data_IF_773592214034
#
_entry.id   IF_773592214034
#
_cell.length_a   1.000
_cell.length_b   1.000
_cell.length_c   1.000
_cell.angle_alpha   90.00
_cell.angle_beta   90.00
_cell.angle_gamma   90.00
#
_symmetry.space_group_name_H-M   'P 1'
#
loop_
_entity.id
_entity.type
_entity.pdbx_description
1 polymer ?
#
# COMPACT_ATOMS: atom_id res chain seq x y z
N UNK A 1 -19.65 9.58 -20.12
CA UNK A 1 -19.66 9.54 -18.56
C UNK A 1 -18.90 8.69 -18.00
N UNK A 2 -18.88 7.30 -18.72
CA UNK A 2 -18.11 6.20 -17.97
C UNK A 2 -16.74 6.21 -18.78
N UNK A 3 -15.96 7.05 -19.95
CA UNK A 3 -14.71 7.21 -19.59
C UNK A 3 -13.72 8.18 -18.84
N UNK A 4 -14.96 9.48 -18.30
CA UNK A 4 -14.37 10.26 -17.34
C UNK A 4 -14.39 9.35 -15.47
N UNK A 5 -15.01 8.24 -15.93
CA UNK A 5 -15.18 7.81 -14.22
C UNK A 5 -14.67 6.59 -14.34
N UNK A 6 -14.76 5.67 -15.23
CA UNK A 6 -13.43 4.10 -15.36
C UNK A 6 -11.93 4.31 -15.44
N UNK A 7 -11.70 5.23 -16.60
CA UNK A 7 -10.87 5.81 -16.97
C UNK A 7 -10.08 7.10 -16.06
N UNK A 8 -10.55 7.52 -14.95
CA UNK A 8 -10.25 8.47 -14.19
C UNK A 8 -9.87 9.75 -14.97
N UNK A 9 -10.28 10.00 -16.59
CA UNK A 9 -10.38 11.41 -17.16
C UNK A 9 -10.62 13.12 -16.65
N UNK A 10 -9.95 13.48 -16.25
CA UNK A 10 -10.21 15.14 -15.98
C UNK A 10 -11.75 15.75 -16.86
N UNK A 11 -12.17 16.07 -16.28
CA UNK A 11 -13.76 16.67 -17.12
C UNK A 11 -13.23 17.80 -18.01
N UNK A 12 -12.25 18.13 -18.27
CA UNK A 12 -11.60 19.22 -19.11
C UNK A 12 -12.12 18.37 -20.58
N UNK A 13 -11.72 17.08 -20.43
CA UNK A 13 -11.23 16.38 -21.65
C UNK A 13 -12.30 16.41 -22.93
N UNK A 14 -13.82 16.57 -22.12
CA UNK A 14 -14.49 16.66 -23.02
C UNK A 14 -14.66 18.20 -24.17
N UNK A 15 -13.72 19.25 -23.62
CA UNK A 15 -13.15 20.36 -24.24
C UNK A 15 -12.18 20.63 -25.29
N UNK A 16 -11.51 19.41 -25.16
CA UNK A 16 -10.60 18.77 -25.73
C UNK A 16 -10.51 18.68 -27.60
N UNK A 17 -10.20 19.94 -28.37
CA UNK A 17 -10.55 19.28 -29.73
C UNK A 17 -10.12 17.77 -30.45
N UNK A 18 -8.97 16.80 -29.69
CA UNK A 18 -8.95 15.40 -30.13
C UNK A 18 -9.90 14.66 -29.49
N UNK A 19 -10.62 15.05 -28.44
CA UNK A 19 -11.92 14.10 -28.32
C UNK A 19 -12.97 14.74 -28.66
N UNK A 20 -12.81 16.12 -29.24
CA UNK A 20 -14.20 16.65 -29.54
C UNK A 20 -14.53 15.30 -31.24
N UNK A 21 -13.24 15.75 -31.72
CA UNK A 21 -13.05 14.91 -33.37
C UNK A 21 -13.33 13.38 -33.38
N UNK A 22 -12.74 12.70 -32.16
CA UNK A 22 -13.01 11.50 -32.03
C UNK A 22 -14.43 10.98 -31.98
N UNK A 23 -15.00 11.65 -31.08
CA UNK A 23 -16.03 11.23 -30.54
C UNK A 23 -17.53 11.94 -32.07
N UNK A 24 -16.93 12.50 -33.03
CA UNK A 24 -17.94 12.75 -33.83
C UNK A 24 -17.66 12.26 -34.96
N UNK A 25 -16.72 11.97 -35.83
CA UNK A 25 -16.43 10.94 -37.05
C UNK A 25 -17.96 10.09 -37.20
N UNK A 26 -18.69 10.12 -37.64
CA UNK A 26 -20.06 9.34 -38.36
C UNK A 26 -19.95 9.24 -39.10
N UNK A 27 -19.56 8.20 -40.00
CA UNK A 27 -19.19 7.73 -41.50
C UNK A 27 -20.99 7.77 -42.50
N UNK A 28 -21.38 7.45 -41.13
CA UNK A 28 -23.19 7.31 -42.07
C UNK A 28 -24.40 8.78 -41.56
N UNK A 29 -23.87 9.98 -40.93
CA UNK A 29 -24.77 10.81 -40.97
C UNK A 29 -25.93 10.84 -40.18
N UNK A 30 -25.83 9.90 -39.01
CA UNK A 30 -26.98 10.06 -38.03
C UNK A 30 -26.64 10.74 -36.90
N UNK A 31 -27.30 11.42 -36.46
CA UNK A 31 -27.85 12.22 -35.22
C UNK A 31 -25.95 12.37 -34.76
N UNK A 32 -25.78 13.95 -34.65
CA UNK A 32 -24.56 14.03 -34.00
C UNK A 32 -25.19 14.21 -32.40
N UNK A 33 -24.33 13.37 -31.49
CA UNK A 33 -24.42 13.81 -30.15
C UNK A 33 -23.53 14.73 -29.57
N UNK A 34 -24.46 15.96 -29.38
CA UNK A 34 -23.59 17.51 -28.72
C UNK A 34 -23.14 17.29 -27.53
N UNK A 35 -22.05 16.91 -27.88
CA UNK A 35 -21.21 17.05 -26.75
C UNK A 35 -21.07 18.34 -25.30
N UNK A 36 -21.69 17.99 -24.77
CA UNK A 36 -22.19 18.82 -23.56
C UNK A 36 -20.63 19.57 -22.68
N UNK A 37 -20.74 20.78 -22.25
CA UNK A 37 -19.68 21.29 -21.41
C UNK A 37 -19.08 20.84 -20.47
N UNK A 38 -17.38 21.13 -19.88
CA UNK A 38 -17.27 20.62 -18.69
C UNK A 38 -17.59 20.86 -17.73
N UNK A 39 -18.58 22.49 -17.24
CA UNK A 39 -19.87 22.90 -16.39
C UNK A 39 -20.95 21.90 -16.73
N UNK A 40 -21.30 20.99 -17.18
CA UNK A 40 -22.23 20.14 -17.47
C UNK A 40 -21.81 18.45 -16.59
N UNK A 41 -21.55 18.20 -16.84
CA UNK A 41 -20.58 16.81 -16.56
C UNK A 41 -20.58 17.08 -15.10
N UNK A 42 -19.51 18.27 -14.71
CA UNK A 42 -18.95 18.41 -13.76
C UNK A 42 -20.44 18.86 -12.09
N UNK A 43 -21.12 19.57 -12.48
CA UNK A 43 -22.57 19.86 -11.87
C UNK A 43 -23.10 19.03 -12.07
N UNK A 44 -23.91 18.78 -13.13
CA UNK A 44 -25.15 18.26 -13.42
C UNK A 44 -25.14 16.39 -14.11
N UNK A 45 -24.37 16.02 -14.81
CA UNK A 45 -24.55 14.91 -14.62
C UNK A 45 -23.71 14.20 -13.83
N UNK A 46 -22.59 14.05 -13.44
CA UNK A 46 -21.57 13.51 -12.45
C UNK A 46 -22.53 13.34 -10.95
N UNK A 47 -23.28 14.40 -10.41
CA UNK A 47 -24.36 13.95 -9.28
C UNK A 47 -25.53 13.32 -9.90
N UNK A 48 -25.56 13.91 -10.39
CA UNK A 48 -27.03 12.65 -11.02
C UNK A 48 -26.95 11.12 -11.31
N UNK A 49 -25.44 10.84 -11.46
CA UNK A 49 -25.09 9.77 -11.83
C UNK A 49 -24.52 8.74 -10.19
N UNK A 50 -23.91 9.53 -9.72
CA UNK A 50 -23.40 9.45 -8.20
C UNK A 50 -24.78 9.32 -7.50
N UNK A 51 -26.32 9.84 -7.41
CA UNK A 51 -27.38 9.55 -6.57
C UNK A 51 -27.97 7.63 -7.45
N UNK A 52 -27.37 7.56 -8.27
CA UNK A 52 -28.71 6.91 -9.07
C UNK A 52 -27.65 5.20 -8.78
N UNK A 53 -26.40 5.57 -8.82
CA UNK A 53 -25.09 4.74 -8.32
C UNK A 53 -25.33 4.66 -6.64
N UNK A 54 -25.84 5.46 -5.79
CA UNK A 54 -25.76 5.60 -4.71
C UNK A 54 -27.04 5.30 -4.01
N UNK A 55 -28.05 4.66 -4.86
CA UNK A 55 -29.58 4.33 -4.69
C UNK A 55 -29.46 2.83 -4.75
N UNK A 56 -28.63 2.55 -5.71
CA UNK A 56 -28.34 1.22 -6.15
C UNK A 56 -27.56 0.28 -4.75
N UNK A 57 -26.77 1.08 -4.53
CA UNK A 57 -25.59 0.61 -3.31
C UNK A 57 -26.55 0.32 -2.30
N UNK A 58 -27.58 1.51 -1.51
CA UNK A 58 -28.18 1.42 -0.45
C UNK A 58 -29.25 0.21 -0.64
N UNK A 59 -29.41 0.36 -1.74
CA UNK A 59 -30.49 -0.89 -1.82
C UNK A 59 -29.57 -2.72 -1.81
N UNK A 60 -28.50 -2.22 -2.49
CA UNK A 60 -28.24 -3.51 -2.01
C UNK A 60 -27.55 -4.07 -0.69
N UNK A 61 -26.72 -2.65 0.01
CA UNK A 61 -26.93 -2.81 1.51
C UNK A 61 -27.80 -2.92 2.17
N UNK A 62 -29.11 -2.96 1.97
CA UNK A 62 -30.47 -3.07 3.16
C UNK A 62 -30.48 -4.12 2.85
N UNK A 63 -29.89 -5.60 2.00
CA UNK A 63 -30.16 -6.68 1.62
C UNK A 63 -28.78 -7.32 2.64
N UNK A 64 -28.12 -6.72 3.37
CA UNK A 64 -26.88 -7.28 3.88
C UNK A 64 -27.34 -6.95 5.61
N UNK A 65 -26.81 -8.25 5.82
CA UNK A 65 -27.17 -8.13 7.50
C UNK A 65 -25.71 -7.52 8.55
N UNK A 66 -24.92 -8.26 7.73
CA UNK A 66 -23.36 -7.79 8.75
C UNK A 66 -22.67 -7.63 7.40
N UNK A 67 -21.48 -6.01 8.10
CA UNK A 67 -20.52 -5.67 6.61
C UNK A 67 -19.74 -5.03 7.48
N UNK A 68 -18.30 -5.71 7.61
CA UNK A 68 -17.09 -5.42 8.02
C UNK A 68 -16.75 -3.93 6.72
N UNK A 69 -15.42 -2.99 7.86
CA UNK A 69 -14.86 -1.83 6.67
C UNK A 69 -13.14 -2.05 7.30
N UNK A 70 -13.12 -1.42 5.75
CA UNK A 70 -10.67 -0.95 6.07
C UNK A 70 -11.44 0.77 5.94
N UNK A 71 -10.46 1.56 6.64
CA UNK A 71 -10.32 2.57 6.90
C UNK A 71 -9.06 2.62 7.20
N UNK A 72 -8.62 4.06 5.69
CA UNK A 72 -6.72 4.39 6.15
C UNK A 72 -6.94 6.09 5.79
N UNK A 73 -5.86 6.72 6.17
CA UNK A 73 -6.16 8.16 6.19
C UNK A 73 -4.94 8.18 5.20
N UNK A 74 -5.05 9.06 4.16
CA UNK A 74 -4.02 9.62 3.21
C UNK A 74 -3.68 11.01 2.90
N UNK A 75 -2.46 11.41 3.34
CA UNK A 75 -2.02 12.90 3.04
C UNK A 75 -1.33 12.95 1.48
N UNK A 76 -1.42 14.28 0.68
CA UNK A 76 -0.92 14.16 -0.38
C UNK A 76 0.38 14.70 -0.16
N UNK A 77 1.74 14.22 -0.62
CA UNK A 77 2.65 14.58 -0.99
C UNK A 77 3.04 16.27 -0.46
N UNK A 78 2.05 17.29 -1.07
CA UNK A 78 2.19 18.81 -0.71
C UNK A 78 1.54 19.05 0.22
N UNK A 79 0.71 18.30 1.12
CA UNK A 79 0.13 18.08 2.31
C UNK A 79 -1.09 19.37 2.32
N UNK A 80 -1.26 19.51 0.98
CA UNK A 80 -2.86 20.52 0.67
C UNK A 80 -4.11 19.54 1.11
N UNK A 81 -3.56 18.33 0.85
CA UNK A 81 -5.35 17.60 0.63
C UNK A 81 -5.12 16.48 1.61
N UNK A 82 -5.64 16.14 2.46
CA UNK A 82 -6.00 14.94 3.51
C UNK A 82 -7.17 13.79 3.42
N UNK A 83 -7.19 13.14 3.01
CA UNK A 83 -8.26 11.79 3.20
C UNK A 83 -8.79 10.23 3.72
N UNK A 84 -10.02 10.31 4.16
CA UNK A 84 -10.02 9.26 5.17
C UNK A 84 -11.24 8.57 4.39
N UNK A 85 -10.43 7.20 3.87
CA UNK A 85 -11.24 6.39 3.12
C UNK A 85 -12.23 5.40 4.29
N UNK A 86 -13.57 4.85 3.69
CA UNK A 86 -14.40 4.24 4.39
C UNK A 86 -14.93 2.91 2.79
N UNK A 87 -13.84 2.00 3.31
CA UNK A 87 -14.32 0.56 2.18
C UNK A 87 -15.43 -0.43 2.60
N UNK A 88 -16.59 -0.62 2.35
CA UNK A 88 -17.36 -1.95 2.86
C UNK A 88 -16.85 -2.87 2.36
N UNK A 89 -16.72 -4.51 3.09
CA UNK A 89 -16.88 -5.28 2.63
C UNK A 89 -17.75 -6.59 3.57
N UNK A 90 -18.52 -7.57 2.86
CA UNK A 90 -19.54 -8.17 2.74
C UNK A 90 -20.09 -9.08 2.09
N UNK A 91 -20.65 -10.06 2.69
CA UNK A 91 -20.65 -11.79 1.97
C UNK A 91 -22.43 -10.92 0.91
N UNK A 92 -22.34 -11.19 -0.38
CA UNK A 92 -23.45 -11.77 -0.89
C UNK A 92 -23.14 -12.89 -1.97
N UNK A 93 -25.00 -14.10 -1.71
CA UNK A 93 -25.15 -15.19 -2.29
C UNK A 93 -23.97 -16.05 -2.13
N UNK A 94 -22.88 -15.44 -0.77
CA UNK A 94 -21.72 -16.55 -0.60
C UNK A 94 -20.30 -15.96 -1.61
N UNK A 95 -20.44 -14.48 -2.46
CA UNK A 95 -19.34 -14.11 -2.92
C UNK A 95 -19.22 -12.92 -2.15
N UNK A 96 -17.85 -12.57 -1.82
CA UNK A 96 -17.01 -11.74 -1.24
C UNK A 96 -17.32 -10.08 -2.48
N UNK A 97 -17.79 -9.35 -1.49
CA UNK A 97 -18.03 -8.13 -1.84
C UNK A 97 -16.96 -6.87 -1.94
N UNK A 98 -16.81 -5.77 -2.33
CA UNK A 98 -15.99 -4.75 -1.47
C UNK A 98 -16.90 -3.74 -2.78
N UNK A 99 -16.57 -2.64 -1.62
CA UNK A 99 -17.28 -1.59 -1.99
C UNK A 99 -16.78 -0.54 -1.55
N UNK A 100 -16.17 0.48 -2.38
CA UNK A 100 -15.71 2.16 -1.56
C UNK A 100 -16.88 3.09 -1.50
N UNK A 101 -17.62 3.33 -0.04
CA UNK A 101 -18.24 3.84 0.08
C UNK A 101 -18.38 5.30 0.42
N UNK A 102 -17.21 5.86 0.76
CA UNK A 102 -16.80 7.04 1.11
C UNK A 102 -15.19 7.28 0.75
N UNK A 103 -14.82 8.27 0.29
CA UNK A 103 -13.57 9.24 0.64
C UNK A 103 -13.94 10.51 1.01
N UNK A 104 -13.86 11.01 2.19
CA UNK A 104 -13.77 11.96 3.02
C UNK A 104 -12.86 13.32 2.77
N UNK A 105 -12.52 13.76 2.30
CA UNK A 105 -12.06 15.12 3.24
C UNK A 105 -11.94 15.45 4.28
N UNK A 106 -10.51 15.72 4.71
CA UNK A 106 -9.70 15.85 5.89
C UNK A 106 -9.57 17.12 6.24
N UNK A 107 -10.36 18.56 6.89
CA UNK A 107 -10.20 19.60 6.99
C UNK A 107 -9.98 20.41 7.85
N UNK A 108 -9.76 19.25 8.88
CA UNK A 108 -9.27 19.87 9.89
C UNK A 108 -8.21 18.90 10.89
N UNK A 109 -7.40 18.75 11.91
CA UNK A 109 -6.39 17.76 12.65
C UNK A 109 -6.93 16.77 12.99
N UNK A 110 -6.84 15.99 12.18
CA UNK A 110 -6.72 14.07 12.50
C UNK A 110 -6.52 14.05 13.94
N UNK A 111 -7.33 14.32 14.76
CA UNK A 111 -7.58 13.65 16.26
C UNK A 111 -8.61 13.06 16.49
N UNK A 112 -8.76 11.47 17.14
CA UNK A 112 -9.59 11.13 17.25
C UNK A 112 -10.57 11.05 16.90
N UNK A 113 -11.36 12.07 17.88
CA UNK A 113 -12.46 12.76 18.18
C UNK A 113 -13.08 13.18 15.80
N UNK A 114 -12.22 13.69 16.09
CA UNK A 114 -12.55 14.35 14.59
C UNK A 114 -12.81 12.85 13.74
N UNK A 115 -11.59 12.05 13.60
CA UNK A 115 -11.98 11.14 12.67
C UNK A 115 -13.09 10.06 12.65
N UNK A 116 -13.59 9.59 14.67
CA UNK A 116 -14.79 9.66 14.90
C UNK A 116 -16.04 9.85 14.38
N UNK A 117 -15.63 11.16 14.20
CA UNK A 117 -17.27 11.85 13.53
C UNK A 117 -16.92 11.85 12.23
N UNK A 118 -15.93 11.15 11.51
CA UNK A 118 -16.18 11.06 9.93
C UNK A 118 -16.61 9.80 9.75
N UNK A 119 -16.47 8.72 10.43
CA UNK A 119 -16.71 7.25 10.18
C UNK A 119 -17.62 7.52 10.88
N UNK A 120 -18.72 8.29 11.81
CA UNK A 120 -19.99 8.30 12.01
C UNK A 120 -20.97 8.61 10.64
N UNK A 121 -20.78 9.89 10.15
CA UNK A 121 -21.03 10.35 9.36
C UNK A 121 -21.69 9.38 7.90
N UNK A 122 -19.92 8.92 7.26
CA UNK A 122 -20.06 7.64 6.56
C UNK A 122 -20.84 6.48 6.95
N UNK A 123 -20.95 5.90 7.75
CA UNK A 123 -22.00 5.16 8.62
C UNK A 123 -23.82 5.65 8.65
N UNK A 124 -23.67 6.70 8.65
CA UNK A 124 -25.04 7.38 9.03
C UNK A 124 -25.32 7.72 7.21
N UNK A 125 -24.60 7.92 6.73
CA UNK A 125 -25.17 8.39 5.32
C UNK A 125 -25.52 6.98 4.32
N UNK A 126 -25.11 5.86 4.51
CA UNK A 126 -24.95 4.18 4.14
C UNK A 126 -26.37 3.60 4.92
N UNK A 127 -26.63 4.16 6.35
CA UNK A 127 -27.67 3.50 6.66
C UNK A 127 -27.01 2.29 7.55
N UNK A 128 -25.87 2.18 7.68
CA UNK A 128 -25.37 0.93 8.39
C UNK A 128 -25.03 0.99 9.87
N UNK A 129 -25.83 1.58 10.77
CA UNK A 129 -25.84 1.39 11.96
C UNK A 129 -26.77 0.26 12.70
N UNK A 130 -26.21 -0.11 13.70
CA UNK A 130 -26.15 -1.78 13.57
C UNK A 130 -25.72 -2.89 12.91
N UNK A 131 -25.30 -2.31 11.76
CA UNK A 131 -24.61 -3.64 10.85
C UNK A 131 -23.33 -3.77 10.44
N UNK A 132 -22.48 -2.82 11.23
CA UNK A 132 -21.39 -3.16 11.32
C UNK A 132 -20.65 -4.35 12.16
N UNK A 133 -19.88 -5.33 12.23
CA UNK A 133 -19.13 -6.23 12.64
C UNK A 133 -17.60 -5.90 12.89
N UNK A 134 -16.77 -5.40 11.95
CA UNK A 134 -15.52 -5.00 12.55
C UNK A 134 -15.38 -4.15 11.54
N UNK A 135 -13.97 -2.91 12.29
CA UNK A 135 -13.30 -2.22 11.33
C UNK A 135 -11.78 -2.95 11.15
N UNK A 136 -11.10 -2.44 10.47
CA UNK A 136 -10.05 -2.78 10.11
C UNK A 136 -9.38 -1.45 9.25
N UNK A 137 -7.97 -1.22 10.28
CA UNK A 137 -7.08 -0.10 10.50
C UNK A 137 -5.79 0.37 10.53
N UNK A 138 -4.92 0.91 10.21
CA UNK A 138 -3.94 1.35 10.57
C UNK A 138 -3.54 1.06 12.16
N UNK A 139 -2.13 0.89 12.74
CA UNK A 139 -1.81 1.26 13.73
C UNK A 139 -1.81 3.01 14.56
N UNK A 140 -2.25 3.65 13.79
CA UNK A 140 -1.81 4.97 14.53
C UNK A 140 -2.42 5.46 15.55
N UNK A 141 -2.59 6.08 15.99
CA UNK A 141 -3.09 6.40 17.83
C UNK A 141 -4.28 7.01 17.49
N UNK A 142 -4.29 7.84 17.27
CA UNK A 142 -6.03 8.66 16.39
C UNK A 142 -7.01 7.99 16.26
N UNK A 143 -6.42 6.74 14.76
CA UNK A 143 -7.89 6.04 14.33
C UNK A 143 -7.94 4.87 15.26
N UNK A 144 -6.86 4.65 16.11
CA UNK A 144 -7.61 3.55 17.32
C UNK A 144 -8.68 4.62 18.27
N UNK A 145 -8.09 5.38 18.94
CA UNK A 145 -9.25 6.25 19.39
C UNK A 145 -10.33 7.11 19.05
N UNK A 146 -10.50 7.07 17.16
CA UNK A 146 -11.89 6.76 16.79
C UNK A 146 -12.55 5.72 16.97
N UNK A 147 -11.97 4.81 16.69
CA UNK A 147 -13.25 3.41 16.79
C UNK A 147 -13.24 3.09 18.15
N UNK A 148 -12.99 3.08 19.09
CA UNK A 148 -13.39 3.25 20.74
C UNK A 148 -14.38 4.51 20.54
N UNK A 149 -14.29 5.78 20.23
CA UNK A 149 -14.97 6.70 20.30
C UNK A 149 -16.73 6.35 19.13
N UNK A 150 -16.08 5.41 18.71
CA UNK A 150 -17.46 5.04 17.32
C UNK A 150 -18.18 3.46 18.30
N UNK A 151 -17.42 2.99 18.79
CA UNK A 151 -17.78 1.51 19.97
C UNK A 151 -17.83 0.56 18.61
N UNK A 152 -17.31 0.32 17.77
CA UNK A 152 -16.75 -0.66 16.72
C UNK A 152 -15.57 -1.26 17.24
N UNK A 153 -15.85 -2.72 17.17
CA UNK A 153 -14.43 -3.61 17.66
C UNK A 153 -14.14 -3.72 16.28
N UNK A 154 -12.69 -3.91 16.93
CA UNK A 154 -11.63 -3.22 15.67
C UNK A 154 -10.04 -4.14 15.37
N UNK A 155 -9.66 -4.19 14.34
CA UNK A 155 -8.54 -4.76 13.92
C UNK A 155 -6.85 -4.11 13.18
N UNK A 156 -6.12 -4.34 13.89
CA UNK A 156 -5.14 -3.47 13.36
C UNK A 156 -4.53 -4.18 11.48
N UNK A 157 -4.34 -3.34 10.85
CA UNK A 157 -3.80 -3.49 9.32
C UNK A 157 -2.69 -4.89 9.29
N UNK A 158 -2.47 -5.81 9.45
CA UNK A 158 -1.59 -6.70 9.06
C UNK A 158 -0.10 -6.04 8.06
N UNK A 159 -0.69 -5.55 7.19
CA UNK A 159 0.45 -4.79 6.31
C UNK A 159 1.26 -3.71 7.07
N UNK A 160 0.33 -3.07 7.82
CA UNK A 160 1.29 -2.10 8.95
C UNK A 160 1.76 -2.82 10.23
N UNK A 161 1.16 -3.43 10.40
CA UNK A 161 2.09 -4.25 11.56
C UNK A 161 3.26 -4.97 11.11
N UNK A 162 3.34 -5.62 10.32
CA UNK A 162 4.52 -6.61 9.24
C UNK A 162 5.77 -4.74 9.15
N UNK A 163 5.01 -4.33 9.00
CA UNK A 163 6.26 -2.68 8.56
C UNK A 163 6.82 -2.57 10.44
N UNK A 164 5.91 -2.09 11.46
CA UNK A 164 6.07 -1.60 12.81
C UNK A 164 7.03 -3.02 13.03
N UNK A 165 7.11 -3.92 12.81
CA UNK A 165 7.86 -5.38 13.49
C UNK A 165 9.06 -5.38 12.86
N UNK A 166 9.29 -5.40 11.55
CA UNK A 166 10.56 -5.20 10.82
C UNK A 166 11.41 -3.67 10.76
N UNK A 167 10.81 -2.55 11.02
CA UNK A 167 11.11 -1.53 11.46
C UNK A 167 11.51 -1.88 12.60
N UNK A 168 11.33 -1.95 13.95
CA UNK A 168 11.59 -1.97 15.40
C UNK A 168 12.47 -3.56 15.51
N UNK A 169 12.14 -4.63 14.78
CA UNK A 169 13.20 -5.55 14.83
C UNK A 169 14.70 -5.18 14.00
N UNK A 170 14.46 -4.82 12.74
CA UNK A 170 15.57 -4.48 11.84
C UNK A 170 16.13 -3.25 11.41
N UNK A 171 15.27 -2.36 11.16
CA UNK A 171 15.84 -1.01 10.27
C UNK A 171 16.00 -0.07 11.24
N UNK A 172 15.73 -0.35 12.69
CA UNK A 172 16.35 0.46 13.82
C UNK A 172 17.87 0.35 14.40
N UNK A 173 18.15 -0.85 13.53
CA UNK A 173 19.63 -1.12 14.26
C UNK A 173 20.59 -0.57 13.89
N UNK A 174 21.26 0.27 14.00
CA UNK A 174 22.28 1.81 13.63
C UNK A 174 23.41 0.45 12.69
N UNK A 175 23.63 -0.31 12.72
CA UNK A 175 24.26 -0.62 11.49
C UNK A 175 23.69 -0.99 10.30
N UNK A 176 22.36 -1.64 10.18
CA UNK A 176 21.22 -1.70 8.84
C UNK A 176 20.97 -0.23 8.82
N UNK A 177 20.79 0.36 9.39
CA UNK A 177 20.60 2.54 9.37
C UNK A 177 21.35 2.94 8.45
N UNK A 178 22.65 2.41 8.80
CA UNK A 178 24.12 3.08 8.18
C UNK A 178 23.68 2.34 6.77
N UNK A 179 23.71 1.04 6.71
CA UNK A 179 23.49 0.43 5.37
C UNK A 179 23.20 1.02 4.64
N UNK A 180 21.51 0.70 4.97
CA UNK A 180 20.50 1.71 4.40
C UNK A 180 20.82 3.02 3.76
N UNK A 181 21.34 3.84 4.57
CA UNK A 181 21.62 5.18 3.93
C UNK A 181 23.02 5.34 3.02
N UNK A 182 23.28 4.55 3.30
CA UNK A 182 24.85 4.08 2.00
C UNK A 182 24.45 3.15 0.81
N UNK A 183 22.74 2.65 1.09
CA UNK A 183 22.79 1.96 -0.55
C UNK A 183 21.77 2.89 -0.88
N UNK A 184 21.02 3.99 -0.06
CA UNK A 184 20.76 5.27 -0.86
C UNK A 184 21.50 5.77 -1.66
N UNK A 185 22.46 6.77 -1.34
CA UNK A 185 23.51 6.94 -2.34
C UNK A 185 23.84 6.72 -3.01
N UNK A 186 24.18 5.29 -2.79
CA UNK A 186 24.83 4.30 -4.11
C UNK A 186 23.34 4.42 -5.10
N UNK A 187 22.63 4.14 -4.74
CA UNK A 187 21.09 4.60 -6.09
C UNK A 187 21.34 5.66 -6.34
N UNK A 188 21.07 6.74 -5.64
CA UNK A 188 20.81 8.42 -6.20
C UNK A 188 22.43 8.72 -6.82
N UNK A 189 23.10 8.16 -6.75
CA UNK A 189 24.41 8.45 -7.71
C UNK A 189 24.31 8.18 -9.38
N UNK A 190 23.17 7.09 -9.65
CA UNK A 190 23.19 6.61 -10.99
C UNK A 190 21.95 7.77 -11.32
N UNK A 191 20.54 7.91 -10.26
CA UNK A 191 19.68 8.65 -10.94
C UNK A 191 19.46 9.57 -10.91
N UNK A 192 20.39 10.78 -11.41
CA UNK A 192 20.61 12.16 -11.75
C UNK A 192 21.35 12.76 -13.06
N UNK A 193 22.00 10.73 -13.44
CA UNK A 193 23.04 11.55 -14.88
C UNK A 193 22.71 10.39 -15.55
N UNK A 194 22.09 10.80 -17.00
CA UNK A 194 21.91 10.19 -17.93
C UNK A 194 23.44 8.98 -18.45
N UNK A 195 24.44 9.84 -18.65
CA UNK A 195 25.41 9.45 -18.59
C UNK A 195 25.90 8.26 -17.40
N UNK A 196 25.68 8.45 -16.32
CA UNK A 196 26.42 7.66 -15.22
C UNK A 196 25.24 6.33 -15.61
N UNK A 197 24.06 6.80 -16.07
CA UNK A 197 23.17 5.04 -16.46
C UNK A 197 23.46 4.49 -17.63
N UNK A 198 23.77 5.24 -18.67
CA UNK A 198 24.42 4.60 -20.38
C UNK A 198 25.67 4.08 -19.12
N UNK A 199 26.45 4.65 -18.62
CA UNK A 199 27.93 3.47 -18.15
C UNK A 199 27.96 2.18 -17.09
N UNK A 200 26.70 2.52 -16.53
CA UNK A 200 26.11 1.32 -15.83
C UNK A 200 25.20 0.35 -16.53
N UNK A 201 24.70 0.75 -17.22
CA UNK A 201 24.37 -0.38 -18.76
C UNK A 201 25.52 -1.27 -19.68
N UNK A 202 26.51 -0.35 -19.30
CA UNK A 202 27.75 -1.12 -20.59
C UNK A 202 28.04 -2.02 -19.25
N UNK A 203 28.47 -1.75 -17.85
CA UNK A 203 28.58 -2.95 -16.76
C UNK A 203 27.84 -3.58 -16.58
N UNK A 204 26.68 -3.54 -16.55
CA UNK A 204 25.90 -4.48 -17.24
C UNK A 204 25.76 -5.60 -18.17
N UNK A 205 25.91 -5.32 -19.32
CA UNK A 205 26.35 -5.90 -20.51
C UNK A 205 27.34 -7.01 -20.26
N UNK A 206 28.80 -6.21 -19.83
CA UNK A 206 29.90 -6.68 -19.98
C UNK A 206 29.60 -8.09 -18.51
N UNK A 207 28.99 -7.95 -17.83
CA UNK A 207 28.95 -8.85 -17.05
C UNK A 207 28.15 -9.96 -16.84
N UNK A 208 27.16 -9.45 -18.19
CA UNK A 208 26.44 -10.49 -18.44
C UNK A 208 25.23 -10.62 -17.60
N UNK A 209 24.72 -9.44 -17.35
CA UNK A 209 23.66 -9.09 -16.27
C UNK A 209 22.53 -8.70 -17.09
N UNK A 210 20.91 -8.55 -16.80
CA UNK A 210 20.23 -7.85 -16.91
C UNK A 210 20.25 -6.33 -17.01
N UNK A 211 20.06 -5.65 -18.02
CA UNK A 211 19.98 -3.94 -18.00
C UNK A 211 18.71 -3.82 -17.07
N UNK A 212 18.98 -3.86 -15.84
CA UNK A 212 17.62 -3.57 -14.71
C UNK A 212 18.37 -2.13 -14.02
N UNK A 213 17.22 -1.17 -13.71
CA UNK A 213 17.74 0.15 -13.54
C UNK A 213 17.55 -0.22 -11.94
N UNK A 214 17.99 0.67 -11.18
CA UNK A 214 18.60 0.46 -9.28
C UNK A 214 17.08 0.87 -8.99
N UNK A 215 16.49 0.86 -7.93
CA UNK A 215 15.44 1.34 -7.19
C UNK A 215 15.51 1.96 -5.79
N UNK A 216 15.21 3.08 -6.80
CA UNK A 216 14.89 3.96 -4.73
C UNK A 216 13.90 3.80 -3.56
N UNK A 217 14.27 3.54 -3.03
CA UNK A 217 13.32 2.99 -1.55
C UNK A 217 12.51 4.03 -1.09
N UNK A 218 11.45 4.63 -0.78
CA UNK A 218 10.53 5.29 0.27
C UNK A 218 10.74 5.06 1.11
N UNK A 219 11.40 5.74 2.01
CA UNK A 219 11.88 5.51 4.13
C UNK A 219 10.43 4.93 4.60
N UNK A 220 9.48 5.22 4.67
CA UNK A 220 8.00 4.88 5.37
C UNK A 220 7.93 3.57 4.67
N UNK A 221 8.03 2.99 3.66
CA UNK A 221 7.86 1.90 3.31
C UNK A 221 8.65 0.28 3.34
N UNK A 222 9.16 0.04 4.68
CA UNK A 222 9.64 -1.23 4.31
C UNK A 222 10.17 -2.39 3.01
N UNK A 223 8.89 -2.40 2.07
CA UNK A 223 8.97 -3.13 1.11
C UNK A 223 9.42 -2.34 -0.18
N UNK A 224 9.81 -1.33 -0.21
CA UNK A 224 11.18 -0.41 -1.03
C UNK A 224 12.25 -0.46 -0.97
N UNK A 225 12.62 -0.42 0.61
CA UNK A 225 13.87 -0.69 1.28
C UNK A 225 14.51 -2.00 0.66
N UNK A 226 13.14 -3.38 0.58
CA UNK A 226 13.84 -4.57 0.49
C UNK A 226 13.89 -4.86 -1.35
N UNK A 227 13.35 -4.18 -2.06
CA UNK A 227 13.43 -3.99 -3.26
C UNK A 227 14.57 -3.44 -3.64
N UNK A 228 14.96 -2.40 -2.84
CA UNK A 228 16.38 -1.08 -3.14
C UNK A 228 17.32 -2.25 -3.16
N UNK A 229 17.54 -3.16 -1.66
CA UNK A 229 18.68 -3.99 -1.42
C UNK A 229 18.65 -4.86 -2.41
N UNK A 230 17.66 -5.58 -2.89
CA UNK A 230 17.44 -6.86 -3.59
C UNK A 230 18.27 -6.63 -4.84
N UNK A 231 17.86 -5.22 -5.80
CA UNK A 231 18.29 -5.00 -6.56
C UNK A 231 20.08 -4.55 -6.65
N UNK A 232 20.73 -3.87 -5.78
CA UNK A 232 21.81 -3.65 -5.29
C UNK A 232 22.33 -5.22 -5.48
N UNK A 233 22.33 -6.01 -4.32
CA UNK A 233 22.62 -7.70 -4.24
C UNK A 233 22.12 -7.58 -5.78
N UNK A 234 21.44 -8.26 -6.84
CA UNK A 234 21.26 -8.55 -8.14
C UNK A 234 22.70 -7.79 -9.01
N UNK A 235 22.42 -6.62 -8.91
CA UNK A 235 23.59 -5.64 -9.90
C UNK A 235 24.71 -5.89 -9.30
N UNK A 236 25.54 -6.53 -8.36
CA UNK A 236 26.57 -5.98 -7.30
C UNK A 236 27.94 -6.19 -8.06
N UNK A 237 27.95 -7.02 -9.35
CA UNK A 237 28.97 -7.21 -10.61
C UNK A 237 29.39 -6.50 -11.04
N UNK A 238 28.18 -5.91 -11.10
CA UNK A 238 28.02 -4.65 -12.73
C UNK A 238 28.56 -3.56 -11.75
N UNK A 239 28.10 -2.85 -10.19
CA UNK A 239 28.37 -1.66 -9.39
C UNK A 239 29.78 -1.51 -9.11
N UNK A 240 30.50 -2.82 -9.26
CA UNK A 240 31.86 -3.17 -8.48
C UNK A 240 32.31 -2.65 -9.91
N UNK A 241 32.23 -3.23 -10.99
CA UNK A 241 33.24 -3.30 -12.32
C UNK A 241 32.91 -0.99 -12.40
N UNK A 242 31.63 -0.90 -12.60
CA UNK A 242 31.77 0.71 -12.25
C UNK A 242 32.16 0.88 -11.06
N UNK A 243 32.27 1.34 -10.11
CA UNK A 243 33.43 1.45 -8.80
C UNK A 243 34.92 1.73 -9.04
N UNK A 244 35.47 0.03 -9.73
CA UNK A 244 36.60 0.42 -10.53
C UNK A 244 36.90 1.21 -11.50
N UNK A 245 36.01 1.80 -12.38
CA UNK A 245 36.37 2.30 -13.86
C UNK A 245 36.32 3.72 -13.40
N UNK A 246 35.54 3.92 -12.62
CA UNK A 246 35.34 5.26 -12.57
C UNK A 246 36.13 6.58 -10.79
N UNK A 247 36.88 5.34 -9.85
CA UNK A 247 37.82 5.45 -9.01
C UNK A 247 37.27 6.56 -7.85
N UNK A 248 36.01 7.22 -8.48
CA UNK A 248 35.26 8.14 -7.01
C UNK A 248 34.29 8.07 -7.02
N UNK A 249 33.58 6.72 -7.08
CA UNK A 249 32.53 6.49 -6.75
C UNK A 249 32.76 5.21 -6.05
N UNK A 250 31.88 5.64 -4.58
CA UNK A 250 31.72 5.03 -3.19
C UNK A 250 31.13 4.06 -3.20
N UNK A 251 31.55 2.79 -3.77
CA UNK A 251 30.86 1.56 -3.61
C UNK A 251 30.51 0.47 -1.80
N UNK A 252 29.50 -0.14 -1.80
CA UNK A 252 29.59 -1.39 -0.27
C UNK A 252 30.75 -1.81 -0.49
N UNK A 253 31.26 -1.86 0.76
CA UNK A 253 32.60 -2.96 1.05
C UNK A 253 31.70 -4.45 0.81
N UNK A 254 33.14 -5.74 0.77
CA UNK A 254 32.56 -6.69 0.42
C UNK A 254 31.53 -6.97 1.60
N UNK A 255 32.05 -6.92 3.00
CA UNK A 255 31.07 -7.42 4.14
C UNK A 255 29.82 -6.48 4.29
N UNK A 256 29.64 -5.35 3.24
CA UNK A 256 28.71 -4.28 3.52
C UNK A 256 27.45 -5.27 2.44
N UNK A 257 27.98 -5.84 1.34
CA UNK A 257 27.50 -6.62 -0.08
C UNK A 257 26.76 -8.58 0.88
N UNK A 258 27.57 -8.80 1.71
CA UNK A 258 27.13 -9.95 2.53
C UNK A 258 26.12 -9.83 3.15
N UNK A 259 26.41 -8.71 4.13
CA UNK A 259 24.75 -8.15 5.14
C UNK A 259 23.39 -7.72 4.02
N UNK A 260 23.75 -7.26 2.90
CA UNK A 260 23.09 -7.02 1.88
C UNK A 260 22.03 -8.29 1.60
N UNK A 261 22.90 -8.45 1.46
CA UNK A 261 22.56 -10.74 0.85
C UNK A 261 21.77 -11.20 2.11
N UNK A 262 22.31 -10.95 3.00
CA UNK A 262 21.65 -11.73 4.49
C UNK A 262 20.57 -10.84 4.27
N UNK A 263 20.29 -9.82 4.88
CA UNK A 263 19.19 -8.86 4.88
C UNK A 263 18.03 -9.55 4.19
N UNK A 264 18.38 -9.25 2.47
CA UNK A 264 16.99 -9.78 1.18
C UNK A 264 16.78 -11.31 1.73
N UNK A 265 17.53 -11.97 2.25
CA UNK A 265 17.39 -13.32 2.23
C UNK A 265 16.41 -13.60 3.71
N UNK A 266 16.87 -12.75 4.44
CA UNK A 266 15.81 -12.88 6.20
C UNK A 266 14.25 -12.19 5.45
N UNK A 267 14.41 -10.89 4.82
CA UNK A 267 13.11 -10.40 4.18
C UNK A 267 11.95 -10.67 3.03
N UNK A 268 12.53 -11.26 2.34
CA UNK A 268 11.98 -12.38 1.27
C UNK A 268 10.79 -13.09 1.36
N UNK A 269 10.77 -13.93 2.44
CA UNK A 269 9.62 -14.22 2.70
C UNK A 269 8.12 -13.08 3.68
N UNK A 270 8.61 -11.53 4.17
CA UNK A 270 7.86 -10.98 4.47
C UNK A 270 7.50 -10.35 3.70
N UNK A 271 8.41 -10.20 2.64
CA UNK A 271 7.77 -9.49 1.18
C UNK A 271 6.51 -10.39 0.52
N UNK A 272 6.97 -11.63 0.46
CA UNK A 272 5.72 -12.37 -0.21
C UNK A 272 4.61 -12.67 0.61
N UNK A 273 4.89 -12.85 2.26
CA UNK A 273 3.63 -12.77 2.71
C UNK A 273 3.13 -11.15 2.69
N UNK A 274 3.00 -10.17 2.49
CA UNK A 274 3.04 -8.53 2.30
C UNK A 274 2.35 -8.82 0.89
N UNK A 275 2.80 -9.37 0.57
CA UNK A 275 1.95 -9.44 -1.50
C UNK A 275 0.92 -10.09 -1.31
N UNK A 276 0.70 -11.38 -0.49
CA UNK A 276 -0.36 -11.81 -0.16
C UNK A 276 -1.61 -11.43 0.28
N UNK A 277 -1.32 -10.58 1.64
CA UNK A 277 -2.23 -10.02 2.18
C UNK A 277 -2.47 -8.58 1.86
N UNK A 278 -1.74 -7.85 1.06
CA UNK A 278 -2.15 -6.73 0.08
C UNK A 278 -3.28 -7.59 -1.33
N UNK A 279 -3.55 -8.80 -1.66
CA UNK A 279 -4.03 -8.91 -2.74
C UNK A 279 -5.82 -8.48 -2.36
N UNK A 280 -6.22 -7.81 -3.38
CA UNK A 280 -7.85 -7.35 -3.62
C UNK A 280 -8.90 -8.78 -2.93
N UNK A 281 -8.10 -10.08 -2.92
CA UNK A 281 -9.04 -10.78 -2.66
C UNK A 281 -8.92 -11.33 -1.35
N UNK A 282 -7.65 -10.78 -0.62
CA UNK A 282 -7.00 -11.01 0.49
C UNK A 282 -8.59 -10.93 2.03
N UNK A 283 -8.18 -11.63 2.73
CA UNK A 283 -9.43 -11.95 3.89
C UNK A 283 -8.54 -11.91 5.15
N UNK A 284 -8.75 -11.46 6.74
CA UNK A 284 -8.25 -11.90 7.83
C UNK A 284 -8.15 -12.83 8.50
N UNK A 285 -9.03 -14.04 7.51
CA UNK A 285 -8.32 -15.86 7.86
C UNK A 285 -6.86 -15.34 7.13
N UNK A 286 -6.46 -15.10 6.25
CA UNK A 286 -5.21 -15.46 5.83
C UNK A 286 -4.39 -15.04 6.89
N UNK A 287 -4.14 -14.18 7.71
CA UNK A 287 -3.17 -13.54 8.67
C UNK A 287 -2.93 -14.64 9.33
N UNK A 288 -4.01 -15.71 10.00
CA UNK A 288 -3.34 -16.83 11.08
C UNK A 288 -2.00 -17.50 10.24
N UNK A 289 -2.31 -18.28 8.99
CA UNK A 289 -1.60 -19.23 8.29
C UNK A 289 -0.27 -18.71 8.01
N UNK A 290 -0.36 -17.54 7.41
CA UNK A 290 1.01 -16.39 7.13
C UNK A 290 1.96 -16.07 8.06
N UNK A 291 1.11 -15.79 9.09
CA UNK A 291 1.80 -15.92 10.73
C UNK A 291 2.92 -17.06 10.99
N UNK A 292 1.98 -18.04 11.17
CA UNK A 292 2.87 -19.30 11.33
C UNK A 292 3.91 -19.81 10.24
N UNK A 293 3.44 -19.87 9.27
CA UNK A 293 4.41 -19.69 8.11
C UNK A 293 5.60 -18.61 7.88
N UNK A 294 5.46 -17.52 8.85
CA UNK A 294 6.75 -16.63 8.83
C UNK A 294 7.75 -17.10 10.11
N UNK A 295 6.93 -17.65 10.89
CA UNK A 295 7.19 -18.18 12.59
C UNK A 295 8.03 -19.46 11.88
N UNK A 296 7.45 -20.65 11.21
CA UNK A 296 8.25 -21.39 10.80
C UNK A 296 9.66 -21.18 10.03
N UNK A 297 9.76 -20.47 8.79
CA UNK A 297 10.73 -19.89 8.25
C UNK A 297 11.42 -19.34 8.77
N UNK A 298 11.30 -18.22 9.95
CA UNK A 298 12.58 -17.71 11.13
C UNK A 298 13.18 -19.23 11.83
N UNK A 299 12.50 -19.68 12.44
CA UNK A 299 12.46 -20.77 13.37
C UNK A 299 14.04 -21.84 12.50
N UNK A 300 13.45 -21.97 10.89
CA UNK A 300 14.55 -22.66 10.63
C UNK A 300 15.79 -22.20 9.94
N UNK A 301 15.86 -20.80 9.96
CA UNK A 301 16.84 -19.53 9.52
C UNK A 301 18.02 -19.60 10.69
N UNK A 302 17.61 -20.08 12.01
CA UNK A 302 17.93 -19.52 13.16
C UNK A 302 19.61 -20.62 13.29
N UNK A 303 19.48 -21.56 12.86
CA UNK A 303 20.70 -22.55 12.56
C UNK A 303 22.14 -21.93 11.78
N UNK A 304 22.03 -20.84 10.83
CA UNK A 304 23.04 -20.21 10.39
C UNK A 304 23.48 -18.65 10.42
N UNK A 305 22.55 -18.21 11.26
CA UNK A 305 22.92 -16.66 10.98
C UNK A 305 22.64 -15.66 12.35
N UNK A 306 24.01 -15.21 12.99
CA UNK A 306 23.28 -13.96 13.74
C UNK A 306 22.51 -12.99 13.97
N UNK A 307 21.79 -12.90 12.94
CA UNK A 307 20.67 -11.59 12.52
C UNK A 307 19.27 -12.70 13.02
N UNK A 308 19.67 -13.76 12.68
CA UNK A 308 18.20 -14.41 13.37
C UNK A 308 17.58 -14.42 14.78
N UNK A 309 18.75 -14.25 15.66
CA UNK A 309 18.57 -14.32 17.23
C UNK A 309 17.63 -13.15 17.47
N UNK A 310 18.08 -11.94 16.60
CA UNK A 310 17.33 -10.89 16.78
C UNK A 310 16.11 -10.64 16.04
N UNK A 311 15.93 -11.35 15.11
CA UNK A 311 14.36 -11.89 14.29
C UNK A 311 13.65 -12.44 15.59
N UNK A 312 14.61 -13.37 16.34
CA UNK A 312 13.28 -14.10 17.22
C UNK A 312 12.94 -13.39 18.48
N UNK A 313 14.14 -12.29 18.73
CA UNK A 313 13.93 -12.14 20.03
C UNK A 313 12.50 -10.89 19.95
N UNK A 314 12.61 -10.36 18.62
CA UNK A 314 11.36 -8.73 18.41
C UNK A 314 10.38 -9.50 17.74
N UNK A 315 10.42 -10.58 16.76
CA UNK A 315 9.14 -11.18 15.75
C UNK A 315 8.35 -11.59 16.70
N UNK A 316 8.95 -12.45 17.84
CA UNK A 316 8.20 -13.82 18.55
C UNK A 316 7.15 -12.87 19.05
N UNK A 317 7.66 -11.43 20.14
CA UNK A 317 7.04 -11.49 21.01
C UNK A 317 5.79 -10.72 20.54
N UNK A 318 6.21 -9.88 19.10
CA UNK A 318 5.53 -8.81 18.52
C UNK A 318 3.90 -9.63 18.18
N UNK A 319 4.38 -10.71 17.23
CA UNK A 319 3.37 -11.34 16.23
C UNK A 319 2.57 -12.57 17.41
N UNK A 320 3.20 -12.95 18.25
CA UNK A 320 2.46 -13.68 19.31
C UNK A 320 1.50 -12.67 19.75
N UNK A 321 1.94 -11.78 20.38
CA UNK A 321 1.22 -10.62 20.89
C UNK A 321 -0.13 -10.57 20.18
N UNK A 322 0.48 -10.05 18.98
CA UNK A 322 -0.83 -9.97 17.77
C UNK A 322 -1.92 -10.77 17.94
N UNK A 323 -1.59 -12.09 17.61
CA UNK A 323 -2.05 -13.87 17.62
C UNK A 323 -3.24 -13.63 18.85
N UNK A 324 -2.25 -13.53 19.95
CA UNK A 324 -3.46 -13.37 21.14
C UNK A 324 -3.88 -12.35 21.41
N UNK A 325 -4.38 -11.48 21.04
CA UNK A 325 -5.03 -10.23 21.11
C UNK A 325 -6.50 -10.58 20.00
N UNK A 326 -6.03 -11.34 19.03
CA UNK A 326 -7.10 -11.42 17.38
C UNK A 326 -7.51 -12.44 17.83
N UNK A 327 -6.87 -13.61 18.67
CA UNK A 327 -8.12 -14.54 19.24
C UNK A 327 -8.93 -14.44 20.34
N UNK A 328 -8.34 -13.33 21.41
CA UNK A 328 -8.93 -13.35 22.52
C UNK A 328 -10.52 -13.22 22.91
N UNK A 329 -11.42 -12.98 22.44
CA UNK A 329 -12.70 -12.47 22.27
C UNK A 329 -14.17 -13.82 22.34
N UNK A 330 -13.59 -15.18 21.77
CA UNK A 330 -14.76 -16.40 21.65
C UNK A 330 -13.93 -17.65 22.34
N UNK A 331 -13.19 -16.86 23.16
CA UNK A 331 -12.88 -18.60 24.13
C UNK A 331 -13.00 -18.28 25.40
N UNK A 332 -13.65 -17.55 26.21
CA UNK A 332 -14.38 -17.21 27.37
C UNK A 332 -16.26 -17.31 27.50
N UNK A 333 -16.85 -18.39 27.03
CA UNK A 333 -18.02 -18.87 27.97
C UNK A 333 -17.73 -20.34 27.71
#
# INVERSE_FOLDING_TARGET
MDCIIVDMLPYSIVEGDAFRRLNFADPAGVRRYELKSEKFFRMSLMPATYDKVAAKVRQLLSEVDWLSFTTDSWTNPSKSCSLLSFTGHFLQQSARQKIILAAMVLEEDHTGVYLASKLTEAMQLWHLNGKIHMGIRDNAANIICAMREVQVDDFGCMAHTLQLVLHDALFCQAAVEKLVKKSRKVVSHFKHSEQTCRRQRECQQSCDLSTHHLIQDVETRWNSTYLMLQRISEQQKALNLYSVEQGSFIMLTKTELETVDNIVSVLKPFYDATLEISRDDACISLVIPIVSLLLAKLQSSTEDIGLSQIVEFYLYPTVGTVLIHSIKPELTE
#
